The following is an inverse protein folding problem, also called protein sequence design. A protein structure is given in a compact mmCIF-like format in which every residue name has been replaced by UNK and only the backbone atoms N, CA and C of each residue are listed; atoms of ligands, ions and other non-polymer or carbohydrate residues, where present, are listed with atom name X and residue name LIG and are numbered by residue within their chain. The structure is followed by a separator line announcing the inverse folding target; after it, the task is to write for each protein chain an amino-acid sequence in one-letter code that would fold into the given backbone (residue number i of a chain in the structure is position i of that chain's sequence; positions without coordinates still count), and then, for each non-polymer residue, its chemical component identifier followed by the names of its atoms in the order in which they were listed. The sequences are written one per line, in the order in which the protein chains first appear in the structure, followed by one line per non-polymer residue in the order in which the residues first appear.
data_IF_274327845504
#
_entry.id   IF_274327845504
#
_cell.length_a   1.000
_cell.length_b   1.000
_cell.length_c   1.000
_cell.angle_alpha   90.00
_cell.angle_beta   90.00
_cell.angle_gamma   90.00
#
_symmetry.space_group_name_H-M   'P 1'
#
loop_
_entity.id
_entity.type
_entity.pdbx_description
1 polymer ?
#
# COMPACT_ATOMS: atom_id res chain seq x y z
N UNK A 1 18.40 -4.54 14.36
CA UNK A 1 18.40 -5.28 15.51
C UNK A 1 18.60 -6.35 15.23
N UNK A 2 19.81 -6.73 16.14
CA UNK A 2 20.96 -8.35 15.59
C UNK A 2 19.97 -9.55 16.40
N UNK A 3 18.70 -9.23 16.93
CA UNK A 3 17.95 -10.28 17.49
C UNK A 3 18.77 -10.62 19.04
N UNK A 4 19.27 -9.69 19.69
CA UNK A 4 19.76 -9.88 20.68
C UNK A 4 19.39 -9.25 21.81
N UNK A 5 18.83 -9.39 23.01
CA UNK A 5 19.03 -8.86 24.29
C UNK A 5 20.52 -8.26 24.57
N UNK A 6 19.79 -6.75 25.15
CA UNK A 6 20.97 -5.97 25.54
C UNK A 6 20.45 -4.35 26.41
N UNK A 7 21.44 -4.29 27.25
CA UNK A 7 21.44 -2.71 27.69
C UNK A 7 21.34 -1.88 26.89
N UNK A 8 20.63 -1.04 26.72
CA UNK A 8 20.35 0.59 25.57
C UNK A 8 20.33 1.20 26.27
N UNK A 9 21.25 2.59 25.74
CA UNK A 9 21.03 4.26 26.05
C UNK A 9 19.76 4.51 25.23
N UNK A 10 19.16 5.79 25.55
CA UNK A 10 17.25 6.20 24.87
C UNK A 10 18.02 6.63 23.77
N UNK A 11 19.28 7.19 23.07
CA UNK A 11 19.23 7.67 22.06
C UNK A 11 19.76 6.20 20.88
N UNK A 12 20.21 5.43 21.38
CA UNK A 12 20.44 4.56 20.90
C UNK A 12 18.87 3.39 20.47
N UNK A 13 18.45 3.51 21.54
CA UNK A 13 16.51 2.73 21.28
C UNK A 13 16.06 3.38 21.05
N UNK A 14 15.89 4.93 20.60
CA UNK A 14 14.76 5.96 19.44
C UNK A 14 15.64 5.59 18.03
N UNK A 15 16.93 5.46 18.01
CA UNK A 15 17.63 4.90 16.55
C UNK A 15 17.28 3.47 16.01
N UNK A 16 17.42 3.11 16.58
CA UNK A 16 17.34 1.78 16.63
C UNK A 16 15.25 1.24 15.94
N UNK A 17 14.91 2.11 16.86
CA UNK A 17 13.09 2.17 16.65
C UNK A 17 13.04 2.63 15.30
N UNK A 18 13.10 3.84 15.56
CA UNK A 18 12.97 4.32 14.02
C UNK A 18 13.63 3.77 12.69
N UNK A 19 14.85 2.87 12.84
CA UNK A 19 15.14 2.26 11.62
C UNK A 19 13.89 0.99 11.28
N UNK A 20 13.56 0.38 12.35
CA UNK A 20 12.39 -0.52 12.44
C UNK A 20 11.37 0.09 11.59
N UNK A 21 10.93 1.01 12.22
CA UNK A 21 9.80 1.61 11.69
C UNK A 21 9.65 2.18 10.27
N UNK A 22 10.93 2.40 9.54
CA UNK A 22 11.25 2.58 8.22
C UNK A 22 10.54 2.02 7.40
N UNK A 23 11.39 0.52 7.90
CA UNK A 23 11.25 -0.93 7.73
C UNK A 23 9.89 -1.12 7.22
N UNK A 24 9.57 -1.34 8.14
CA UNK A 24 7.65 -1.42 8.50
C UNK A 24 6.93 -0.55 7.58
N UNK A 25 6.94 0.39 7.33
CA UNK A 25 6.07 1.76 6.77
C UNK A 25 6.76 0.92 4.70
N UNK A 26 8.03 0.94 4.82
CA UNK A 26 8.33 0.77 3.57
C UNK A 26 7.58 -0.52 2.77
N UNK A 27 7.55 -1.45 4.02
CA UNK A 27 6.81 -2.75 3.34
C UNK A 27 4.98 -2.65 3.12
N UNK A 28 4.61 -1.51 4.37
CA UNK A 28 3.50 -1.85 4.51
C UNK A 28 3.16 -1.02 2.61
N UNK A 29 3.68 -0.15 2.27
CA UNK A 29 3.37 0.89 1.60
C UNK A 29 3.73 -0.15 -0.39
N UNK A 30 4.82 -0.56 -0.23
CA UNK A 30 5.05 -2.07 -0.78
C UNK A 30 3.91 -2.86 -1.08
N UNK A 31 3.58 -3.27 -0.03
CA UNK A 31 2.20 -4.16 -0.12
C UNK A 31 1.19 -3.81 -0.77
N UNK A 32 0.88 -2.44 -0.66
CA UNK A 32 -0.34 -1.64 -1.34
C UNK A 32 0.58 -1.58 -2.71
N UNK A 33 1.41 -0.99 -3.03
CA UNK A 33 1.70 -0.81 -4.41
C UNK A 33 1.35 -1.88 -5.36
N UNK A 34 1.94 -3.55 -4.96
CA UNK A 34 1.99 -4.44 -5.52
C UNK A 34 0.24 -4.86 -5.41
N UNK A 35 -0.57 -4.46 -4.90
CA UNK A 35 -2.11 -4.59 -5.05
C UNK A 35 -2.33 -3.56 -6.26
N UNK A 36 -2.04 -2.53 -6.49
CA UNK A 36 -2.50 -1.45 -7.03
C UNK A 36 -2.33 -1.78 -8.38
N UNK A 37 -0.81 -2.51 -8.61
CA UNK A 37 -0.08 -2.56 -9.90
C UNK A 37 -0.83 -3.82 -10.25
N UNK A 38 -1.01 -5.15 -9.77
CA UNK A 38 -1.94 -6.15 -10.12
C UNK A 38 -3.09 -5.68 -10.35
N UNK A 39 -4.04 -4.77 -10.13
CA UNK A 39 -5.09 -4.39 -9.91
C UNK A 39 -5.16 -3.92 -11.48
N UNK A 40 -4.30 -2.78 -11.41
CA UNK A 40 -4.32 -1.64 -12.67
C UNK A 40 -3.86 -2.64 -13.78
N UNK A 41 -2.80 -3.78 -13.62
CA UNK A 41 -2.87 -4.95 -14.91
C UNK A 41 -4.23 -5.29 -15.27
N UNK A 42 -4.94 -6.01 -14.62
CA UNK A 42 -6.00 -6.84 -14.78
C UNK A 42 -7.22 -5.62 -15.45
N UNK A 43 -7.30 -4.37 -14.86
CA UNK A 43 -8.11 -3.29 -15.85
C UNK A 43 -7.68 -2.96 -17.06
N UNK A 44 -6.23 -2.56 -17.39
CA UNK A 44 -5.45 -2.37 -18.85
C UNK A 44 -5.89 -4.07 -19.42
N UNK A 45 -6.31 -4.93 -19.24
CA UNK A 45 -6.75 -6.16 -19.91
C UNK A 45 -8.29 -5.91 -20.33
N UNK A 46 -9.00 -5.79 -19.16
CA UNK A 46 -10.57 -5.38 -19.49
C UNK A 46 -10.45 -4.48 -20.21
N UNK A 47 -10.13 -2.86 -20.33
CA UNK A 47 -10.41 -2.38 -20.87
C UNK A 47 -9.68 -2.53 -22.49
N UNK A 48 -8.85 -3.16 -22.91
CA UNK A 48 -8.55 -3.92 -24.18
C UNK A 48 -9.78 -4.70 -24.72
N UNK A 49 -10.23 -5.75 -23.82
CA UNK A 49 -11.81 -6.73 -23.97
C UNK A 49 -12.77 -5.34 -24.83
N UNK A 50 -13.11 -4.32 -24.01
CA UNK A 50 -14.21 -3.72 -24.09
C UNK A 50 -13.82 -2.83 -25.59
N UNK A 51 -12.51 -2.48 -26.04
CA UNK A 51 -12.03 -2.24 -27.21
C UNK A 51 -12.50 -2.88 -28.41
N UNK A 52 -12.24 -3.91 -28.14
CA UNK A 52 -12.50 -5.21 -29.07
C UNK A 52 -13.75 -6.33 -28.53
N UNK A 53 -14.67 -5.94 -28.38
CA UNK A 53 -15.64 -7.07 -27.77
C UNK A 53 -16.01 -7.68 -28.44
N UNK A 54 -16.49 -7.35 -29.98
CA UNK A 54 -16.83 -8.16 -31.16
C UNK A 54 -15.86 -9.37 -31.41
N UNK A 55 -14.87 -9.27 -31.56
CA UNK A 55 -13.70 -10.45 -31.73
C UNK A 55 -13.74 -10.91 -30.55
N UNK A 56 -12.76 -10.06 -29.30
CA UNK A 56 -13.47 -11.18 -28.31
C UNK A 56 -14.52 -12.14 -28.26
N UNK A 57 -15.56 -12.01 -28.14
CA UNK A 57 -16.34 -12.87 -28.61
C UNK A 57 -16.46 -13.86 -29.65
N UNK A 58 -16.10 -13.28 -30.82
CA UNK A 58 -16.08 -14.03 -31.65
C UNK A 58 -15.07 -15.29 -31.48
N UNK A 59 -13.64 -15.27 -30.85
CA UNK A 59 -12.38 -16.05 -30.54
C UNK A 59 -12.80 -16.96 -29.42
N UNK A 60 -14.16 -16.13 -28.08
CA UNK A 60 -14.61 -17.00 -27.28
C UNK A 60 -15.52 -18.27 -27.96
N UNK A 61 -15.89 -17.99 -28.66
CA UNK A 61 -16.97 -18.68 -29.32
C UNK A 61 -16.80 -19.92 -30.74
N UNK A 62 -15.84 -19.45 -31.36
CA UNK A 62 -14.63 -20.21 -32.42
C UNK A 62 -13.93 -21.35 -31.84
N UNK A 63 -12.97 -20.85 -30.70
CA UNK A 63 -11.79 -21.57 -30.62
C UNK A 63 -11.74 -22.29 -29.62
N UNK A 64 -11.41 -23.81 -29.64
CA UNK A 64 -11.55 -24.83 -28.04
C UNK A 64 -10.53 -24.35 -27.49
N UNK A 65 -9.56 -23.28 -27.46
CA UNK A 65 -8.81 -22.78 -26.18
C UNK A 65 -8.55 -21.49 -26.42
N UNK A 66 -9.83 -20.66 -26.20
CA UNK A 66 -9.92 -19.07 -25.80
C UNK A 66 -9.23 -18.81 -25.10
N UNK A 67 -8.25 -18.79 -24.46
CA UNK A 67 -7.30 -18.35 -23.35
C UNK A 67 -6.31 -17.98 -24.33
N UNK A 68 -5.66 -19.21 -24.66
CA UNK A 68 -4.12 -18.64 -25.70
C UNK A 68 -4.44 -18.46 -27.32
N UNK A 69 -5.48 -18.00 -27.46
CA UNK A 69 -5.65 -17.33 -28.52
C UNK A 69 -5.57 -15.49 -28.63
N UNK A 70 -6.53 -15.46 -27.10
CA UNK A 70 -6.84 -14.00 -26.70
C UNK A 70 -5.42 -13.48 -25.82
N UNK A 71 -4.71 -13.94 -25.41
CA UNK A 71 -3.23 -14.04 -25.02
C UNK A 71 -2.33 -13.87 -26.53
N UNK A 72 -2.12 -14.42 -27.13
CA UNK A 72 -1.80 -14.26 -28.79
C UNK A 72 -2.31 -13.14 -29.60
N UNK A 73 -3.40 -12.17 -29.47
CA UNK A 73 -3.99 -11.91 -30.77
C UNK A 73 -3.26 -10.36 -29.92
N UNK A 74 -3.67 -10.62 -28.66
CA UNK A 74 -3.90 -8.55 -27.74
C UNK A 74 -2.59 -8.57 -26.92
N UNK A 75 -1.75 -9.77 -26.58
CA UNK A 75 -0.13 -9.30 -26.24
C UNK A 75 -1.08 -9.92 -24.56
N UNK A 76 -2.17 -10.41 -24.25
CA UNK A 76 -2.40 -10.20 -22.70
C UNK A 76 -1.51 -11.17 -21.71
N UNK A 77 -1.30 -11.14 -20.65
CA UNK A 77 -0.75 -12.12 -20.00
C UNK A 77 -2.04 -13.13 -19.51
N UNK A 78 -1.42 -14.18 -19.00
CA UNK A 78 -2.58 -15.00 -18.51
C UNK A 78 -3.50 -15.02 -17.58
N UNK A 79 -3.26 -14.09 -16.78
CA UNK A 79 -4.12 -13.28 -15.32
C UNK A 79 -5.29 -12.18 -16.21
N UNK A 80 -5.03 -11.46 -17.21
CA UNK A 80 -5.31 -10.37 -18.32
C UNK A 80 -6.62 -11.03 -19.02
N UNK A 81 -6.17 -12.16 -19.72
CA UNK A 81 -6.91 -13.71 -20.33
C UNK A 81 -8.15 -14.39 -19.50
N UNK A 82 -7.50 -14.52 -18.23
CA UNK A 82 -8.48 -15.39 -17.27
C UNK A 82 -9.44 -14.42 -16.71
N UNK A 83 -9.25 -12.98 -16.82
CA UNK A 83 -10.03 -12.04 -15.97
C UNK A 83 -11.21 -11.55 -17.24
N UNK A 84 -11.05 -11.75 -18.42
CA UNK A 84 -11.70 -11.55 -19.68
C UNK A 84 -12.39 -12.78 -19.54
N UNK A 85 -12.36 -13.59 -19.62
CA UNK A 85 -13.13 -15.11 -20.00
C UNK A 85 -14.08 -15.27 -18.59
N UNK A 86 -13.62 -14.84 -17.47
CA UNK A 86 -14.52 -14.47 -16.32
C UNK A 86 -15.79 -13.42 -16.50
N UNK A 87 -15.70 -12.70 -16.97
CA UNK A 87 -16.48 -11.24 -17.47
C UNK A 87 -17.90 -12.08 -17.56
N UNK A 88 -18.91 -11.70 -16.78
CA UNK A 88 -20.36 -11.76 -17.15
C UNK A 88 -20.71 -10.55 -18.10
N UNK A 89 -21.69 -11.27 -19.22
CA UNK A 89 -22.23 -10.51 -20.10
C UNK A 89 -23.20 -9.22 -19.62
N UNK A 90 -23.38 -9.07 -18.52
CA UNK A 90 -24.37 -7.50 -17.97
C UNK A 90 -22.89 -6.70 -17.30
N UNK A 91 -21.79 -6.62 -17.17
CA UNK A 91 -20.64 -6.11 -17.38
C UNK A 91 -19.98 -5.40 -18.50
N UNK A 92 -20.70 -5.95 -19.93
CA UNK A 92 -20.51 -5.36 -21.08
C UNK A 92 -20.89 -4.03 -21.33
N UNK A 93 -21.86 -3.56 -20.34
CA UNK A 93 -22.57 -1.92 -20.65
C UNK A 93 -21.83 -1.11 -20.48
N UNK A 94 -21.66 0.44 -21.18
CA UNK A 94 -20.94 1.11 -21.37
C UNK A 94 -20.95 2.10 -20.07
N UNK A 95 -21.93 1.88 -18.85
CA UNK A 95 -21.76 2.30 -17.72
C UNK A 95 -20.61 1.54 -16.80
N UNK A 96 -19.89 0.16 -17.07
CA UNK A 96 -19.12 -0.95 -16.31
C UNK A 96 -17.71 -0.39 -17.04
N UNK A 97 -17.46 0.05 -18.25
CA UNK A 97 -16.36 0.17 -19.07
C UNK A 97 -16.53 1.92 -18.59
N UNK A 98 -16.99 2.71 -17.93
CA UNK A 98 -17.15 4.01 -17.13
C UNK A 98 -15.91 3.87 -16.09
N UNK A 99 -16.77 2.66 -15.28
CA UNK A 99 -16.15 2.69 -13.87
C UNK A 99 -15.05 2.13 -13.50
N UNK A 100 -14.77 1.37 -14.79
CA UNK A 100 -13.46 0.38 -15.16
C UNK A 100 -12.25 1.46 -15.04
N UNK A 101 -12.78 2.67 -15.83
CA UNK A 101 -11.61 3.74 -16.60
C UNK A 101 -11.47 4.94 -14.81
N UNK A 102 -12.20 4.71 -14.45
CA UNK A 102 -12.70 5.90 -13.41
C UNK A 102 -11.80 5.08 -12.16
N UNK A 103 -11.90 3.66 -11.95
CA UNK A 103 -10.64 2.68 -11.16
C UNK A 103 -9.38 2.99 -11.69
N UNK A 104 -9.20 2.88 -12.62
CA UNK A 104 -7.79 2.69 -13.41
C UNK A 104 -7.10 4.15 -13.08
N UNK A 105 -7.84 5.70 -13.19
CA UNK A 105 -7.48 6.76 -13.07
C UNK A 105 -7.48 7.16 -11.27
N UNK A 106 -8.12 6.21 -10.67
CA UNK A 106 -7.63 6.39 -8.98
C UNK A 106 -6.94 5.51 -8.70
N UNK A 107 -6.30 4.83 -9.48
CA UNK A 107 -5.55 3.37 -8.83
C UNK A 107 -4.07 4.34 -9.27
N UNK A 108 -4.49 4.76 -10.77
CA UNK A 108 -2.58 5.27 -11.24
C UNK A 108 -2.09 6.43 -10.59
N UNK A 109 -3.11 7.31 -9.79
CA UNK A 109 -2.90 8.38 -8.91
C UNK A 109 -2.24 7.98 -7.48
N UNK A 110 -2.73 6.90 -7.22
CA UNK A 110 -2.42 6.03 -5.88
C UNK A 110 -1.17 5.56 -6.22
N UNK A 111 -0.86 4.85 -7.36
CA UNK A 111 0.39 3.99 -7.94
C UNK A 111 1.45 5.29 -7.82
N UNK A 112 1.14 5.93 -8.14
CA UNK A 112 2.30 7.55 -8.53
C UNK A 112 2.81 7.91 -7.08
N UNK A 113 2.03 8.34 -6.23
CA UNK A 113 1.93 8.67 -4.78
C UNK A 113 2.78 7.66 -4.20
N UNK A 114 2.35 6.28 -4.45
CA UNK A 114 3.01 5.24 -3.27
C UNK A 114 4.93 5.11 -4.04
N UNK A 115 5.07 5.16 -5.24
CA UNK A 115 6.13 5.47 -6.14
C UNK A 115 6.94 6.33 -5.37
N UNK A 116 6.47 7.30 -5.62
CA UNK A 116 7.12 8.91 -5.33
C UNK A 116 7.60 8.89 -3.52
N UNK A 117 6.78 8.15 -2.90
CA UNK A 117 7.11 7.96 -1.62
C UNK A 117 7.94 7.22 -1.49
N UNK A 118 7.90 5.76 -2.19
CA UNK A 118 9.14 4.74 -1.94
C UNK A 118 10.36 5.38 -2.91
N UNK A 119 10.63 6.40 -3.85
CA UNK A 119 11.51 6.35 -4.83
C UNK A 119 12.21 7.61 -4.10
N UNK A 120 11.68 8.06 -2.46
CA UNK A 120 12.50 9.40 -1.98
C UNK A 120 12.52 9.44 -0.21
N UNK A 121 13.92 8.88 0.15
CA UNK A 121 14.18 8.67 1.57
C UNK A 121 13.07 9.98 2.36
N UNK A 122 13.28 11.13 1.81
CA UNK A 122 12.69 12.39 2.68
C UNK A 122 11.57 12.24 2.52
N UNK A 123 10.85 12.02 1.53
CA UNK A 123 9.18 11.70 1.65
C UNK A 123 8.97 10.66 2.28
N UNK A 124 9.60 9.59 2.43
CA UNK A 124 9.09 8.46 3.48
C UNK A 124 9.75 9.24 4.84
N UNK A 125 10.74 9.78 5.14
CA UNK A 125 10.52 10.77 6.24
C UNK A 125 9.45 11.46 6.85
N UNK A 126 9.42 12.48 5.88
CA UNK A 126 8.53 12.98 6.24
C UNK A 126 6.87 12.40 6.52
N UNK A 127 6.40 11.37 5.63
CA UNK A 127 5.54 10.11 5.78
C UNK A 127 4.98 9.51 7.15
N UNK A 128 6.74 9.15 7.19
CA UNK A 128 5.99 8.82 9.02
C UNK A 128 6.39 9.79 10.21
N UNK A 129 7.20 10.69 9.87
CA UNK A 129 7.11 11.99 10.81
C UNK A 129 5.44 12.44 11.27
N UNK A 130 4.55 12.23 10.16
CA UNK A 130 3.27 12.71 10.07
C UNK A 130 1.92 12.26 10.76
N UNK A 131 2.64 10.67 10.54
CA UNK A 131 1.92 9.50 11.60
C UNK A 131 2.50 9.72 12.65
N UNK A 132 3.31 9.78 13.02
CA UNK A 132 4.06 9.64 14.65
C UNK A 132 3.36 11.11 15.31
N UNK A 133 3.25 12.07 14.83
CA UNK A 133 2.18 13.64 14.95
C UNK A 133 1.00 13.44 15.03
N UNK A 134 0.24 12.53 14.23
CA UNK A 134 -0.97 12.05 14.38
C UNK A 134 -1.30 10.87 15.84
N UNK A 135 0.00 10.19 15.69
CA UNK A 135 -0.77 8.76 16.41
C UNK A 135 -0.48 9.50 18.01
N UNK A 136 0.70 10.82 18.01
CA UNK A 136 1.08 11.06 19.64
C UNK A 136 -0.50 12.36 19.95
N UNK A 137 -1.18 12.74 18.68
CA UNK A 137 -2.56 13.41 19.00
C UNK A 137 -3.78 13.17 19.49
N UNK A 138 -3.36 11.28 18.80
CA UNK A 138 -4.69 11.10 19.40
C UNK A 138 -4.87 9.66 20.53
N UNK A 139 -3.54 9.43 20.76
CA UNK A 139 -2.95 8.58 21.88
C UNK A 139 -2.22 9.50 23.06
N UNK A 140 -1.68 10.13 22.96
CA UNK A 140 -1.24 10.76 23.68
C UNK A 140 -1.69 11.19 24.88
N UNK A 141 -1.40 11.54 26.24
CA UNK A 141 -1.70 12.21 27.45
C UNK A 141 -1.10 12.94 27.89
N UNK A 142 -1.53 13.82 28.85
CA UNK A 142 -0.96 15.01 29.98
C UNK A 142 0.08 14.07 31.30
N UNK A 143 1.58 15.14 30.95
CA UNK A 143 2.45 14.04 32.41
C UNK A 143 1.66 13.78 33.24
N UNK A 144 1.63 12.78 33.87
CA UNK A 144 0.88 12.14 35.07
C UNK A 144 2.02 12.73 36.20
N UNK A 145 3.69 12.82 36.00
CA UNK A 145 4.72 12.45 36.95
C UNK A 145 5.31 14.16 36.89
N UNK A 146 5.21 15.10 37.32
CA UNK A 146 5.98 16.08 37.32
C UNK A 146 7.74 15.78 37.67
N UNK A 147 8.40 16.36 37.08
CA UNK A 147 9.63 16.65 37.63
C UNK A 147 10.33 17.36 38.56
N UNK A 148 10.58 16.88 39.72
CA UNK A 148 10.43 18.23 41.05
C UNK A 148 11.47 17.54 41.36
N UNK A 149 12.79 18.59 41.97
CA UNK A 149 13.67 18.35 42.19
C UNK A 149 13.64 19.09 43.78
N UNK A 150 13.92 18.19 44.67
CA UNK A 150 13.45 18.26 46.20
C UNK A 150 14.71 17.99 47.08
N UNK A 151 15.13 19.23 48.34
CA UNK A 151 16.05 18.91 49.23
C UNK A 151 16.23 17.19 49.23
N UNK A 152 17.44 16.62 50.03
CA UNK A 152 18.02 15.21 50.50
C UNK A 152 16.88 15.28 51.50
N UNK A 153 16.03 14.40 51.73
CA UNK A 153 15.34 14.31 53.20
C UNK A 153 15.77 14.05 54.58
N UNK A 154 15.88 14.62 55.21
CA UNK A 154 16.15 14.71 56.86
C UNK A 154 15.66 13.75 57.34
N UNK A 155 16.05 13.13 58.48
CA UNK A 155 15.78 12.85 59.74
C UNK A 155 14.85 13.53 60.71
N UNK A 156 13.99 13.26 61.27
CA UNK A 156 13.21 14.05 62.08
C UNK A 156 14.42 13.98 63.39
N UNK A 157 14.61 14.92 64.17
CA UNK A 157 14.97 14.95 64.89
C UNK A 157 14.27 15.20 66.49
N UNK A 158 13.53 14.02 67.50
CA UNK A 158 12.98 14.17 68.51
C UNK A 158 13.89 15.12 69.38
N UNK A 159 13.22 15.92 70.52
CA UNK A 159 14.08 16.50 71.23
C UNK A 159 12.52 16.36 72.32
#
# INVERSE_FOLDING_TARGET
NDGRPGVKGLYTILTEWLAFRKTTVTRRLQHRLDKVLARLHLLEGLLIAYLNIDEVIEIIRTEDKPKAELMARFGLSAEQAEAILELKLRHLAKLEEMKIRGEQDELSAERDELQAILGSEDRLRELIKTELQQDAETFGDERRSPIVERKEARAFSET
#
